data_IF_257567840655
#
_entry.id   IF_257567840655
#
_cell.length_a   1.000
_cell.length_b   1.000
_cell.length_c   1.000
_cell.angle_alpha   90.00
_cell.angle_beta   90.00
_cell.angle_gamma   90.00
#
_symmetry.space_group_name_H-M   'P 1'
#
loop_
_entity.id
_entity.type
_entity.pdbx_description
1 polymer ?
#
# COMPACT_ATOMS: atom_id res chain seq x y z
N UNK A 1 21.58 70.39 12.12
CA UNK A 1 21.55 69.31 10.89
C UNK A 1 22.57 68.10 10.63
N UNK A 2 21.95 67.41 10.31
CA UNK A 2 22.51 65.43 10.87
C UNK A 2 22.43 64.93 8.98
N UNK A 3 23.73 65.30 8.38
CA UNK A 3 23.36 64.82 6.78
C UNK A 3 23.21 63.47 6.41
N UNK A 4 21.92 63.07 5.70
CA UNK A 4 21.55 61.47 5.39
C UNK A 4 22.66 61.41 4.40
N UNK A 5 23.16 59.99 4.33
CA UNK A 5 23.71 59.49 3.40
C UNK A 5 23.48 58.46 3.11
N UNK A 6 23.01 59.45 1.38
CA UNK A 6 22.38 58.18 0.33
C UNK A 6 23.41 57.24 0.21
N UNK A 7 22.98 55.82 0.35
CA UNK A 7 23.69 54.58 -0.16
C UNK A 7 22.75 54.12 -1.90
N UNK A 8 23.58 54.43 -2.81
CA UNK A 8 23.14 54.23 -4.01
C UNK A 8 23.58 52.48 -4.46
N UNK A 9 23.17 51.59 -4.34
CA UNK A 9 23.29 50.50 -4.71
C UNK A 9 23.51 50.63 -6.13
N UNK A 10 24.90 50.70 -6.88
CA UNK A 10 25.21 50.22 -8.05
C UNK A 10 24.96 48.51 -8.17
N UNK A 11 23.86 48.13 -9.22
CA UNK A 11 23.64 46.68 -9.66
C UNK A 11 25.33 46.77 -10.53
N UNK A 12 25.73 45.80 -10.63
CA UNK A 12 26.90 45.40 -11.67
C UNK A 12 26.49 43.77 -11.97
N UNK A 13 25.51 43.68 -13.47
CA UNK A 13 24.95 42.57 -14.18
C UNK A 13 26.34 42.00 -14.45
N UNK A 14 26.76 41.18 -14.11
CA UNK A 14 28.28 40.55 -14.79
C UNK A 14 27.07 39.26 -15.97
N UNK A 15 26.90 39.41 -17.47
CA UNK A 15 26.84 38.32 -18.10
C UNK A 15 27.75 37.11 -17.93
N UNK A 16 27.56 35.85 -17.55
CA UNK A 16 28.53 34.85 -17.48
C UNK A 16 28.31 34.34 -19.52
N UNK A 17 29.27 33.71 -20.22
CA UNK A 17 28.94 32.74 -21.36
C UNK A 17 28.26 32.12 -20.99
N UNK A 18 27.59 31.50 -22.73
CA UNK A 18 26.46 30.60 -22.82
C UNK A 18 27.21 29.55 -23.55
N UNK A 19 27.07 28.57 -22.88
CA UNK A 19 27.84 27.02 -23.25
C UNK A 19 26.68 26.61 -24.19
N UNK A 20 26.43 26.51 -25.42
CA UNK A 20 25.49 26.12 -26.56
C UNK A 20 26.54 24.81 -26.43
N UNK A 21 25.53 23.64 -25.73
CA UNK A 21 25.89 22.21 -25.82
C UNK A 21 25.07 21.81 -26.96
N UNK A 22 25.68 20.87 -27.70
CA UNK A 22 25.10 20.37 -29.29
C UNK A 22 24.62 19.06 -28.65
N UNK A 23 23.38 19.31 -29.33
CA UNK A 23 22.29 18.26 -28.78
C UNK A 23 22.39 17.15 -29.96
N UNK A 24 22.90 15.91 -29.79
CA UNK A 24 23.25 14.80 -30.25
C UNK A 24 22.02 13.84 -30.36
N UNK A 25 21.09 14.12 -31.43
CA UNK A 25 19.95 13.52 -31.52
C UNK A 25 20.50 12.00 -31.99
N UNK A 26 19.97 11.50 -30.96
CA UNK A 26 19.95 9.41 -30.84
C UNK A 26 18.91 8.97 -31.46
N UNK A 27 18.90 8.41 -32.61
CA UNK A 27 17.91 7.60 -33.12
C UNK A 27 17.44 6.92 -32.16
N UNK A 28 16.20 6.64 -32.26
CA UNK A 28 15.61 5.30 -31.64
C UNK A 28 16.23 3.74 -32.69
N UNK A 29 16.96 3.36 -31.24
CA UNK A 29 17.42 1.91 -31.97
C UNK A 29 16.02 1.22 -31.14
N UNK A 30 15.69 -0.36 -32.10
CA UNK A 30 14.99 -1.06 -31.79
C UNK A 30 15.52 -2.12 -31.02
N UNK A 31 15.30 -2.15 -29.25
CA UNK A 31 15.82 -2.94 -28.72
C UNK A 31 15.12 -4.18 -28.59
N UNK A 32 15.58 -5.05 -29.04
CA UNK A 32 15.51 -6.61 -28.81
C UNK A 32 15.29 -7.02 -27.49
N UNK A 33 13.91 -7.31 -26.90
CA UNK A 33 14.29 -8.03 -26.09
C UNK A 33 14.51 -9.69 -26.30
N UNK A 34 15.90 -10.05 -25.81
CA UNK A 34 16.29 -11.19 -25.81
C UNK A 34 15.92 -11.62 -24.20
N UNK A 35 14.89 -12.25 -23.94
CA UNK A 35 14.51 -13.09 -23.00
C UNK A 35 15.59 -14.94 -22.67
N UNK A 36 16.60 -14.40 -22.51
CA UNK A 36 17.81 -15.48 -22.33
C UNK A 36 17.17 -16.40 -20.83
N UNK A 37 16.50 -17.50 -21.18
CA UNK A 37 15.90 -18.21 -20.59
C UNK A 37 16.75 -19.46 -20.05
N UNK A 38 17.52 -19.19 -18.26
CA UNK A 38 18.42 -20.42 -18.06
C UNK A 38 17.21 -21.40 -17.14
N UNK A 39 17.22 -22.57 -18.53
CA UNK A 39 16.62 -23.57 -17.44
C UNK A 39 17.32 -24.89 -17.59
N UNK A 40 18.80 -25.15 -16.79
CA UNK A 40 18.90 -25.96 -16.33
C UNK A 40 18.63 -26.93 -14.93
N UNK A 41 17.39 -27.50 -14.98
CA UNK A 41 17.08 -28.48 -13.86
C UNK A 41 16.62 -29.24 -14.83
N UNK A 42 16.96 -30.40 -14.93
CA UNK A 42 16.35 -31.78 -15.95
C UNK A 42 15.65 -32.45 -14.56
N UNK A 43 14.49 -33.01 -14.87
CA UNK A 43 14.15 -34.50 -14.03
C UNK A 43 12.68 -33.72 -12.94
N UNK A 44 12.37 -33.09 -12.93
CA UNK A 44 10.63 -33.42 -12.42
C UNK A 44 9.75 -32.35 -12.68
N UNK A 45 8.45 -32.74 -13.65
CA UNK A 45 7.49 -32.32 -14.12
C UNK A 45 6.21 -31.32 -13.18
N UNK A 46 6.35 -31.82 -12.12
CA UNK A 46 5.71 -31.34 -10.95
C UNK A 46 6.29 -29.83 -9.87
N UNK A 47 7.74 -29.73 -9.84
CA UNK A 47 8.42 -28.67 -9.37
C UNK A 47 7.85 -27.44 -9.59
N UNK A 48 6.81 -26.46 -9.36
CA UNK A 48 6.49 -24.88 -9.43
C UNK A 48 7.41 -24.51 -8.64
N UNK A 49 8.36 -23.98 -9.89
CA UNK A 49 9.22 -23.09 -9.68
C UNK A 49 9.25 -21.68 -9.39
N UNK A 50 8.94 -21.19 -8.13
CA UNK A 50 8.55 -19.66 -7.29
C UNK A 50 9.81 -18.79 -7.76
N UNK A 51 9.32 -18.12 -8.61
CA UNK A 51 10.56 -17.05 -9.18
C UNK A 51 10.04 -16.03 -8.21
N UNK A 52 11.44 -15.37 -7.56
CA UNK A 52 11.61 -14.29 -6.10
C UNK A 52 11.93 -13.17 -6.41
N UNK A 53 12.43 -12.83 -8.32
CA UNK A 53 13.65 -12.02 -8.26
C UNK A 53 13.14 -11.73 -9.67
N UNK A 54 13.24 -10.39 -10.70
CA UNK A 54 13.36 -10.00 -11.84
C UNK A 54 14.97 -9.95 -12.31
N UNK A 55 15.28 -10.03 -13.23
CA UNK A 55 17.11 -10.10 -13.76
C UNK A 55 16.47 -8.78 -15.20
N UNK A 56 17.45 -7.70 -15.01
CA UNK A 56 17.99 -6.75 -15.94
C UNK A 56 18.86 -6.39 -16.23
N UNK A 57 19.56 -6.28 -17.35
CA UNK A 57 20.99 -5.84 -17.30
C UNK A 57 21.72 -6.55 -16.55
N UNK A 58 21.87 -8.20 -15.96
CA UNK A 58 22.70 -8.91 -15.17
C UNK A 58 22.18 -8.25 -13.47
N UNK A 59 21.50 -7.32 -13.62
CA UNK A 59 20.75 -6.91 -11.53
C UNK A 59 19.59 -7.83 -11.15
N UNK A 60 19.58 -8.44 -10.20
CA UNK A 60 18.50 -9.08 -9.42
C UNK A 60 17.80 -8.17 -9.19
N UNK A 61 16.65 -8.16 -9.24
CA UNK A 61 15.60 -7.17 -8.25
C UNK A 61 14.24 -7.85 -7.88
N UNK A 62 14.79 -7.81 -6.30
CA UNK A 62 13.90 -8.85 -5.65
C UNK A 62 12.35 -8.32 -6.05
N UNK A 63 11.39 -9.07 -5.53
CA UNK A 63 9.84 -8.79 -6.16
C UNK A 63 9.14 -7.96 -4.96
N UNK A 64 8.51 -6.92 -5.76
CA UNK A 64 7.97 -5.40 -5.11
C UNK A 64 9.51 -4.67 -4.94
N UNK A 65 10.36 -4.82 -4.67
CA UNK A 65 11.67 -3.97 -5.04
C UNK A 65 11.92 -3.24 -6.04
N UNK A 66 13.11 -2.19 -6.29
CA UNK A 66 12.84 -1.29 -6.74
C UNK A 66 15.25 -0.96 -6.78
N UNK A 67 15.23 -1.15 -7.77
CA UNK A 67 16.91 -0.65 -8.50
C UNK A 67 17.34 -0.24 -9.58
N UNK A 68 17.94 0.76 -9.29
CA UNK A 68 18.56 1.50 -10.16
C UNK A 68 19.73 1.10 -11.22
N UNK A 69 19.61 0.81 -12.33
CA UNK A 69 20.42 0.47 -13.51
C UNK A 69 20.56 1.42 -14.47
N UNK A 70 21.79 1.79 -14.39
CA UNK A 70 22.00 3.16 -15.19
C UNK A 70 21.61 4.01 -14.74
N UNK A 71 20.97 5.45 -15.42
CA UNK A 71 20.28 6.31 -15.20
C UNK A 71 18.84 6.29 -14.95
N UNK A 72 18.22 4.85 -14.74
CA UNK A 72 16.92 4.49 -14.82
C UNK A 72 16.47 3.68 -13.50
N UNK A 73 15.62 3.88 -13.07
CA UNK A 73 14.47 3.20 -12.11
C UNK A 73 13.93 1.77 -12.72
N UNK A 74 14.25 0.70 -11.89
CA UNK A 74 13.58 -0.40 -12.10
C UNK A 74 12.64 -1.06 -10.97
N UNK A 75 11.19 -1.88 -11.05
CA UNK A 75 10.62 -2.53 -9.86
C UNK A 75 10.39 -3.79 -10.77
N UNK A 76 10.21 -4.49 -9.87
CA UNK A 76 9.80 -6.01 -9.94
C UNK A 76 8.49 -6.10 -9.35
N UNK A 77 7.97 -6.25 -10.41
CA UNK A 77 6.26 -6.37 -9.82
C UNK A 77 5.91 -8.04 -10.51
N UNK A 78 5.00 -8.38 -9.62
CA UNK A 78 4.48 -10.04 -9.82
C UNK A 78 3.43 -9.37 -10.57
N UNK A 79 2.87 -10.02 -11.56
CA UNK A 79 1.73 -9.98 -12.75
C UNK A 79 0.65 -11.08 -12.01
N UNK A 80 -0.64 -10.77 -12.43
CA UNK A 80 -1.70 -11.75 -11.99
C UNK A 80 -1.51 -13.23 -12.19
N UNK A 81 -0.96 -13.65 -13.55
CA UNK A 81 -0.51 -14.86 -13.84
C UNK A 81 1.05 -15.46 -12.91
N UNK A 82 1.22 -15.21 -12.17
CA UNK A 82 2.20 -15.42 -11.50
C UNK A 82 3.63 -14.99 -12.16
N UNK A 83 3.66 -14.45 -13.45
CA UNK A 83 5.06 -13.81 -13.68
C UNK A 83 5.22 -12.53 -13.35
N UNK A 84 6.64 -12.69 -13.53
CA UNK A 84 7.81 -11.39 -12.64
C UNK A 84 7.80 -10.39 -13.65
N UNK A 85 7.66 -9.08 -13.90
CA UNK A 85 8.29 -8.35 -14.67
C UNK A 85 9.18 -7.10 -14.54
N UNK A 86 10.23 -6.53 -14.98
CA UNK A 86 10.95 -5.42 -14.55
C UNK A 86 10.12 -4.33 -15.10
N UNK A 87 9.63 -2.98 -14.56
CA UNK A 87 8.85 -2.41 -15.26
C UNK A 87 9.55 -1.30 -14.73
N UNK A 88 10.21 -0.07 -15.83
CA UNK A 88 10.77 1.04 -15.76
C UNK A 88 9.82 2.20 -15.10
N UNK A 89 10.20 2.82 -13.87
CA UNK A 89 9.65 3.53 -13.39
C UNK A 89 10.05 5.22 -13.17
N UNK A 90 9.53 5.80 -13.19
CA UNK A 90 10.14 7.29 -13.85
C UNK A 90 10.92 7.62 -12.30
N UNK A 91 11.87 8.37 -12.12
CA UNK A 91 12.83 9.00 -11.31
C UNK A 91 12.70 9.47 -10.15
N UNK A 92 11.89 8.49 -8.95
CA UNK A 92 11.31 9.27 -7.25
C UNK A 92 12.04 10.07 -7.15
N UNK A 93 11.94 11.47 -7.63
CA UNK A 93 12.49 12.31 -6.87
C UNK A 93 12.68 13.95 -8.08
N UNK A 94 12.00 13.53 -9.22
CA UNK A 94 12.14 14.87 -9.89
C UNK A 94 10.12 15.36 -9.71
N UNK A 95 9.86 16.45 -9.07
CA UNK A 95 8.87 16.70 -8.81
C UNK A 95 8.59 17.28 -10.43
N UNK A 96 7.66 17.19 -10.98
CA UNK A 96 7.24 18.29 -12.07
C UNK A 96 6.88 19.56 -11.97
N UNK A 97 8.31 20.39 -11.88
CA UNK A 97 8.21 21.57 -11.58
C UNK A 97 9.08 22.52 -12.91
N UNK A 98 8.80 22.00 -14.08
CA UNK A 98 9.05 23.29 -14.77
C UNK A 98 8.31 22.42 -16.51
N UNK A 99 7.02 22.62 -16.44
CA UNK A 99 6.21 22.18 -17.74
C UNK A 99 6.33 23.68 -18.74
N UNK A 100 7.40 23.42 -19.12
CA UNK A 100 7.35 24.52 -20.33
C UNK A 100 6.21 24.73 -21.28
N UNK A 101 5.95 26.35 -20.92
CA UNK A 101 4.82 26.90 -22.06
C UNK A 101 4.78 26.54 -23.56
N UNK A 102 3.83 26.24 -23.76
CA UNK A 102 3.27 25.70 -25.31
C UNK A 102 2.53 27.21 -25.69
N UNK A 103 1.95 27.22 -26.71
CA UNK A 103 1.08 28.58 -26.38
C UNK A 103 -0.29 28.04 -27.31
N UNK A 104 -1.11 28.74 -26.47
CA UNK A 104 -2.46 28.74 -26.22
C UNK A 104 -3.01 28.93 -27.82
N UNK A 105 -3.44 27.36 -28.49
CA UNK A 105 -4.36 27.81 -29.74
C UNK A 105 -5.76 28.39 -28.90
N UNK A 106 -5.98 29.80 -29.61
CA UNK A 106 -7.91 30.29 -29.47
C UNK A 106 -8.93 29.32 -30.21
N UNK A 107 -9.63 28.97 -29.49
CA UNK A 107 -11.41 28.33 -29.49
C UNK A 107 -11.91 29.96 -29.37
N UNK A 108 -12.20 30.50 -30.33
CA UNK A 108 -13.64 31.28 -30.00
C UNK A 108 -14.82 30.40 -29.71
N UNK A 109 -15.24 30.55 -28.27
CA UNK A 109 -16.69 30.16 -27.94
C UNK A 109 -17.65 31.68 -28.10
N UNK A 110 -18.54 31.37 -28.60
CA UNK A 110 -19.98 32.46 -28.95
C UNK A 110 -20.34 32.93 -27.47
N UNK A 111 -20.88 33.72 -27.79
CA UNK A 111 -21.59 34.65 -26.18
C UNK A 111 -23.01 33.87 -26.60
N UNK A 112 -23.18 33.49 -25.38
CA UNK A 112 -24.41 33.22 -25.07
C UNK A 112 -24.95 33.59 -23.34
N UNK A 113 -25.95 34.61 -23.75
CA UNK A 113 -26.68 35.11 -22.44
C UNK A 113 -26.85 34.23 -21.42
N UNK A 114 -26.01 34.58 -20.05
CA UNK A 114 -26.55 34.48 -18.53
C UNK A 114 -28.25 33.82 -18.32
N UNK A 115 -28.63 32.95 -18.41
CA UNK A 115 -30.01 32.92 -17.77
C UNK A 115 -30.17 32.72 -16.18
N UNK A 116 -30.89 33.00 -15.38
CA UNK A 116 -30.98 33.58 -13.98
C UNK A 116 -31.61 31.90 -13.66
N UNK A 117 -31.13 30.96 -12.60
CA UNK A 117 -31.57 29.78 -12.30
C UNK A 117 -32.70 30.57 -11.35
N UNK A 118 -34.47 29.87 -11.91
CA UNK A 118 -35.41 29.66 -10.55
C UNK A 118 -35.06 28.96 -9.51
N UNK A 119 -35.73 29.04 -8.77
CA UNK A 119 -35.34 28.04 -7.33
C UNK A 119 -36.22 26.84 -7.56
N UNK A 120 -35.54 26.16 -7.36
CA UNK A 120 -36.57 24.57 -7.53
C UNK A 120 -36.33 23.93 -5.94
N UNK A 121 -37.62 24.12 -5.58
CA UNK A 121 -38.25 23.33 -4.64
C UNK A 121 -37.88 22.02 -4.75
N UNK A 122 -37.82 21.47 -3.81
CA UNK A 122 -37.42 20.35 -3.54
C UNK A 122 -39.07 19.51 -2.93
N UNK A 123 -39.39 18.14 -3.39
CA UNK A 123 -40.52 17.62 -3.02
C UNK A 123 -39.75 17.12 -1.53
N UNK A 124 -41.03 16.62 -0.78
CA UNK A 124 -40.87 15.88 0.19
C UNK A 124 -40.27 14.72 0.22
N UNK A 125 -39.87 13.86 1.18
CA UNK A 125 -39.42 12.82 1.18
C UNK A 125 -40.06 11.51 1.12
N UNK A 126 -40.54 10.61 0.68
CA UNK A 126 -41.93 9.39 0.58
C UNK A 126 -41.61 8.62 2.33
N UNK A 127 -42.73 8.35 2.04
CA UNK A 127 -43.09 7.14 3.52
C UNK A 127 -42.24 5.98 3.75
N UNK A 128 -41.71 5.54 4.46
CA UNK A 128 -40.91 3.94 4.82
C UNK A 128 -41.60 3.01 4.42
N UNK A 129 -41.19 2.33 3.57
CA UNK A 129 -41.91 1.53 2.86
C UNK A 129 -42.23 -0.10 4.08
N UNK A 130 -43.37 -0.04 4.12
CA UNK A 130 -43.24 -1.51 5.02
C UNK A 130 -42.51 -2.92 5.09
N UNK A 131 -41.99 -3.38 5.82
CA UNK A 131 -41.94 -5.00 5.87
C UNK A 131 -41.91 -5.65 5.19
N UNK A 132 -41.16 -6.36 4.27
CA UNK A 132 -41.07 -8.07 3.48
C UNK A 132 -40.26 -8.86 4.77
N UNK A 133 -41.28 -9.19 5.14
CA UNK A 133 -41.10 -10.88 6.14
C UNK A 133 -40.78 -11.24 5.00
N UNK A 134 -39.00 -11.84 4.79
CA UNK A 134 -39.10 -13.03 3.97
C UNK A 134 -38.66 -14.32 5.19
N UNK A 135 -39.93 -15.60 4.25
CA UNK A 135 -39.77 -16.55 4.89
C UNK A 135 -38.71 -17.43 5.30
N UNK A 136 -38.98 -18.22 6.42
CA UNK A 136 -37.82 -19.03 6.56
C UNK A 136 -37.74 -20.66 5.50
N UNK A 137 -37.02 -21.03 5.26
CA UNK A 137 -37.07 -22.61 4.31
C UNK A 137 -37.25 -23.41 5.25
N UNK A 138 -37.90 -24.04 5.41
CA UNK A 138 -38.42 -25.35 5.99
C UNK A 138 -37.49 -26.24 5.90
N UNK A 139 -37.07 -27.11 7.23
CA UNK A 139 -36.48 -28.39 7.28
C UNK A 139 -36.90 -29.20 6.10
N UNK A 140 -35.67 -29.45 5.15
CA UNK A 140 -36.16 -30.82 4.42
C UNK A 140 -34.85 -31.94 4.59
N UNK A 141 -35.24 -32.33 6.26
CA UNK A 141 -34.56 -34.15 6.70
C UNK A 141 -35.34 -34.99 5.94
N UNK A 142 -34.71 -35.22 5.03
CA UNK A 142 -35.38 -36.67 3.89
C UNK A 142 -33.74 -37.44 4.01
N UNK A 143 -34.45 -38.24 5.19
CA UNK A 143 -32.99 -39.67 5.20
C UNK A 143 -33.31 -40.83 4.04
N UNK A 144 -32.48 -40.37 2.99
CA UNK A 144 -32.09 -41.18 1.75
C UNK A 144 -31.09 -43.16 2.65
N UNK A 145 -32.37 -44.14 3.26
CA UNK A 145 -31.72 -45.04 3.67
C UNK A 145 -31.38 -45.81 2.11
N UNK A 146 -30.80 -45.77 2.09
CA UNK A 146 -29.66 -46.87 1.29
C UNK A 146 -29.82 -48.48 1.38
N UNK A 147 -30.67 -49.08 0.53
CA UNK A 147 -30.64 -50.80 1.04
C UNK A 147 -29.38 -51.13 -0.11
N UNK A 148 -29.05 -51.97 1.06
CA UNK A 148 -27.67 -52.72 0.43
C UNK A 148 -28.25 -53.86 0.10
N UNK A 149 -28.29 -53.93 -0.94
CA UNK A 149 -28.28 -55.46 -1.91
C UNK A 149 -27.25 -55.89 -2.64
N UNK A 150 -27.16 -57.16 -1.99
CA UNK A 150 -25.35 -57.62 -1.97
C UNK A 150 -25.59 -58.39 -3.69
N UNK A 151 -25.01 -57.97 -4.77
CA UNK A 151 -24.07 -58.93 -5.77
C UNK A 151 -22.96 -58.67 -5.71
N UNK A 152 -22.30 -59.79 -5.95
CA UNK A 152 -21.14 -60.69 -5.87
C UNK A 152 -20.79 -60.02 -7.38
N UNK A 153 -19.30 -59.75 -8.12
CA UNK A 153 -18.48 -60.46 -8.81
C UNK A 153 -18.86 -59.89 -10.18
N UNK A 154 -18.30 -58.58 -10.64
CA UNK A 154 -17.89 -58.61 -11.69
C UNK A 154 -16.20 -57.79 -11.25
N UNK A 155 -15.43 -57.98 -11.99
CA UNK A 155 -14.23 -57.32 -11.94
C UNK A 155 -14.52 -55.96 -13.01
N UNK A 156 -14.80 -55.35 -13.03
CA UNK A 156 -14.97 -53.60 -13.95
C UNK A 156 -13.82 -52.99 -13.39
N UNK A 157 -12.79 -52.79 -13.70
CA UNK A 157 -12.05 -51.51 -13.69
C UNK A 157 -12.98 -50.45 -12.96
N UNK A 158 -12.62 -49.54 -12.16
CA UNK A 158 -13.72 -48.89 -11.62
C UNK A 158 -12.90 -47.71 -11.88
N UNK A 159 -13.01 -47.39 -13.04
CA UNK A 159 -12.91 -45.56 -12.89
C UNK A 159 -13.33 -44.80 -12.06
N UNK A 160 -12.48 -44.80 -11.45
CA UNK A 160 -12.86 -43.71 -9.95
C UNK A 160 -12.84 -42.97 -10.64
N UNK A 161 -13.89 -41.69 -10.94
CA UNK A 161 -13.91 -40.56 -11.42
C UNK A 161 -13.93 -39.77 -10.32
N UNK A 162 -12.58 -39.02 -10.68
CA UNK A 162 -12.03 -38.49 -9.71
C UNK A 162 -12.64 -36.99 -9.91
N UNK A 163 -13.99 -36.77 -9.25
CA UNK A 163 -14.42 -35.61 -9.31
C UNK A 163 -13.78 -34.62 -8.77
N UNK A 164 -13.82 -33.43 -9.80
CA UNK A 164 -12.86 -32.44 -9.63
C UNK A 164 -13.08 -31.67 -8.20
N UNK A 165 -11.54 -31.96 -7.71
CA UNK A 165 -11.48 -30.89 -6.18
C UNK A 165 -12.22 -29.83 -6.27
N UNK A 166 -13.02 -29.49 -5.71
CA UNK A 166 -13.88 -28.24 -5.19
C UNK A 166 -12.43 -26.61 -5.32
N UNK A 167 -12.82 -25.56 -6.27
CA UNK A 167 -11.43 -24.77 -6.29
C UNK A 167 -11.17 -24.00 -4.82
N UNK A 168 -9.91 -23.94 -4.30
CA UNK A 168 -9.82 -23.80 -2.75
C UNK A 168 -9.20 -22.48 -3.29
N UNK A 169 -9.29 -21.15 -2.38
CA UNK A 169 -8.53 -20.08 -2.40
C UNK A 169 -7.06 -20.31 -1.58
N UNK A 170 -6.25 -20.02 -1.97
CA UNK A 170 -5.12 -20.04 -1.01
C UNK A 170 -4.30 -18.18 -0.03
N UNK A 171 -4.14 -18.36 0.70
CA UNK A 171 -3.99 -16.70 1.91
C UNK A 171 -2.50 -16.91 1.55
N UNK A 172 -1.80 -15.83 2.28
CA UNK A 172 -0.55 -15.40 2.25
C UNK A 172 0.59 -16.59 3.05
N UNK A 173 -0.37 -16.81 3.29
CA UNK A 173 0.50 -18.43 4.44
C UNK A 173 0.61 -19.40 3.44
N UNK A 174 -0.31 -19.75 2.51
CA UNK A 174 -0.14 -21.21 1.89
C UNK A 174 -1.21 -21.92 2.34
N UNK A 175 -2.19 -21.42 3.29
CA UNK A 175 -3.63 -22.20 3.89
C UNK A 175 -4.80 -22.27 2.41
N UNK A 176 -5.13 -23.38 2.44
CA UNK A 176 -6.05 -23.78 1.40
C UNK A 176 -7.57 -23.23 1.99
N UNK A 177 -8.69 -22.15 1.71
CA UNK A 177 -9.48 -22.03 1.81
C UNK A 177 -10.69 -22.78 1.03
N UNK A 178 -11.99 -23.42 1.56
CA UNK A 178 -13.34 -23.29 0.50
C UNK A 178 -14.08 -22.73 0.01
N UNK A 179 -15.06 -22.41 -1.04
CA UNK A 179 -15.23 -21.54 -1.79
C UNK A 179 -16.37 -20.71 -0.49
N UNK A 180 -16.33 -19.33 0.00
CA UNK A 180 -17.77 -19.08 0.89
C UNK A 180 -16.77 -19.14 2.35
N UNK A 181 -15.88 -19.40 2.42
CA UNK A 181 -15.18 -19.31 3.63
C UNK A 181 -14.79 -18.02 4.56
N UNK A 182 -14.67 -17.23 5.18
CA UNK A 182 -14.32 -15.89 5.30
C UNK A 182 -13.11 -16.14 6.53
N UNK A 183 -11.91 -15.77 6.17
CA UNK A 183 -10.86 -15.85 7.05
C UNK A 183 -10.50 -13.83 7.70
N UNK A 184 -9.94 -14.14 8.29
CA UNK A 184 -8.80 -12.74 9.00
C UNK A 184 -7.42 -12.93 8.72
N UNK A 185 -6.82 -11.75 8.28
CA UNK A 185 -5.71 -12.04 7.44
C UNK A 185 -5.08 -9.94 8.16
N UNK A 186 -4.27 -10.60 8.92
CA UNK A 186 -3.87 -9.21 9.62
C UNK A 186 -5.07 -8.07 9.80
N UNK A 187 -4.92 -7.28 9.02
CA UNK A 187 -5.77 -5.92 9.35
C UNK A 187 -6.99 -5.90 8.66
N UNK A 188 -7.20 -6.77 7.95
CA UNK A 188 -8.50 -6.99 6.69
C UNK A 188 -9.39 -8.86 7.31
N UNK A 189 -10.23 -8.41 6.76
CA UNK A 189 -11.23 -9.92 6.42
C UNK A 189 -11.47 -9.85 4.63
N UNK A 190 -11.03 -11.37 4.52
CA UNK A 190 -11.16 -11.50 3.34
C UNK A 190 -12.00 -12.79 3.38
N UNK A 191 -12.60 -13.48 1.85
CA UNK A 191 -13.61 -14.49 1.64
C UNK A 191 -13.28 -14.92 0.55
N UNK A 192 -13.07 -16.21 0.23
CA UNK A 192 -13.04 -16.99 -0.70
C UNK A 192 -13.95 -16.86 -1.82
N UNK A 193 -14.40 -16.22 -2.62
CA UNK A 193 -15.31 -16.02 -3.92
C UNK A 193 -14.68 -16.26 -5.55
N UNK A 194 -15.75 -16.58 -6.02
CA UNK A 194 -15.59 -16.80 -7.87
C UNK A 194 -15.35 -15.41 -8.16
N UNK A 195 -14.40 -15.41 -9.03
CA UNK A 195 -14.78 -14.33 -9.97
C UNK A 195 -15.65 -14.81 -11.18
N UNK A 196 -15.63 -14.11 -12.08
CA UNK A 196 -16.33 -13.63 -13.42
C UNK A 196 -16.25 -14.95 -14.50
N UNK A 197 -15.09 -15.78 -13.99
CA UNK A 197 -14.05 -16.82 -14.81
C UNK A 197 -13.78 -18.11 -14.49
N UNK A 198 -14.65 -18.23 -13.31
CA UNK A 198 -15.19 -19.97 -13.02
C UNK A 198 -13.84 -19.82 -12.05
N UNK A 199 -12.30 -18.72 -11.66
CA UNK A 199 -11.40 -19.43 -10.87
C UNK A 199 -12.00 -18.85 -9.49
N UNK A 200 -11.34 -19.04 -8.30
CA UNK A 200 -11.41 -18.84 -6.69
C UNK A 200 -10.20 -17.83 -6.32
N UNK A 201 -10.78 -16.55 -5.82
CA UNK A 201 -9.67 -15.85 -5.54
C UNK A 201 -9.90 -15.17 -3.85
N UNK A 202 -8.50 -14.72 -3.12
CA UNK A 202 -9.08 -14.18 -2.12
C UNK A 202 -9.69 -13.21 -2.37
N UNK A 203 -10.80 -12.41 -1.54
CA UNK A 203 -11.44 -11.36 -2.28
C UNK A 203 -11.82 -10.67 -0.69
N UNK A 204 -10.89 -9.39 -0.32
CA UNK A 204 -11.13 -8.86 0.69
C UNK A 204 -12.76 -8.21 1.09
N UNK A 205 -13.17 -8.09 2.01
CA UNK A 205 -14.88 -7.78 2.52
C UNK A 205 -14.71 -7.09 3.65
N UNK A 206 -13.68 -6.48 4.63
CA UNK A 206 -13.39 -5.73 5.31
C UNK A 206 -12.38 -5.59 6.09
N UNK A 207 -12.22 -4.64 7.15
CA UNK A 207 -10.73 -4.10 7.61
C UNK A 207 -11.24 -4.62 9.20
N UNK A 208 -9.92 -4.40 10.01
CA UNK A 208 -10.32 -5.07 11.48
C UNK A 208 -9.78 -4.06 12.01
N UNK A 209 -10.28 -3.16 13.05
CA UNK A 209 -9.60 -2.48 14.13
C UNK A 209 -10.09 -2.44 15.30
N UNK A 210 -9.33 -3.09 16.06
CA UNK A 210 -9.34 -3.13 17.61
C UNK A 210 -10.32 -4.40 18.00
N UNK A 211 -9.89 -5.83 16.81
CA UNK A 211 -10.45 -6.86 16.40
C UNK A 211 -12.37 -6.95 15.96
N UNK A 212 -12.48 -5.61 15.84
CA UNK A 212 -13.75 -5.41 15.46
C UNK A 212 -14.04 -5.51 13.89
N UNK A 213 -15.03 -5.82 13.01
CA UNK A 213 -14.50 -5.75 11.58
C UNK A 213 -15.68 -4.62 11.19
N UNK A 214 -15.06 -4.03 10.69
CA UNK A 214 -15.80 -2.94 9.65
C UNK A 214 -15.90 -3.71 8.16
N UNK A 215 -16.88 -3.28 7.21
CA UNK A 215 -17.11 -4.37 6.23
C UNK A 215 -16.81 -3.03 5.17
N UNK A 216 -16.64 -3.53 3.95
CA UNK A 216 -15.41 -2.58 2.89
C UNK A 216 -17.06 -1.20 2.48
N UNK A 217 -16.32 0.02 2.32
CA UNK A 217 -17.48 0.79 2.26
C UNK A 217 -18.12 1.14 3.03
N UNK A 218 -18.01 0.77 4.41
CA UNK A 218 -19.42 0.69 5.08
C UNK A 218 -18.36 1.99 6.90
N UNK A 219 -19.25 2.46 7.12
CA UNK A 219 -18.51 2.90 8.62
C UNK A 219 -19.17 2.31 9.47
N UNK A 220 -17.92 1.84 10.79
CA UNK A 220 -18.56 1.23 12.24
C UNK A 220 -17.72 2.19 13.24
N UNK A 221 -18.79 2.57 14.30
CA UNK A 221 -18.41 3.43 15.55
C UNK A 221 -17.62 2.34 16.28
N UNK A 222 -16.25 2.11 16.72
CA UNK A 222 -15.55 1.60 17.68
C UNK A 222 -14.65 2.69 18.50
N UNK A 223 -15.56 2.36 20.04
CA UNK A 223 -14.88 3.14 20.85
C UNK A 223 -15.74 4.73 21.14
N UNK A 224 -15.08 5.70 20.74
CA UNK A 224 -15.11 6.97 20.69
C UNK A 224 -14.99 7.59 18.93
N UNK A 225 -14.96 6.78 18.57
CA UNK A 225 -14.26 6.54 16.93
C UNK A 225 -14.88 6.19 16.14
N UNK A 226 -15.46 6.52 14.78
CA UNK A 226 -15.66 6.26 13.64
C UNK A 226 -15.08 5.58 12.39
N UNK A 227 -15.04 4.63 12.11
CA UNK A 227 -13.72 4.36 10.80
C UNK A 227 -14.65 3.97 9.70
N UNK A 228 -14.32 4.16 8.67
CA UNK A 228 -14.26 3.56 7.43
C UNK A 228 -13.34 2.60 6.76
N UNK A 229 -13.39 1.76 6.84
CA UNK A 229 -12.93 1.06 5.61
C UNK A 229 -13.36 1.17 4.08
N UNK A 230 -12.48 1.78 3.25
CA UNK A 230 -12.73 2.19 1.64
C UNK A 230 -12.01 0.97 0.77
N UNK A 231 -12.42 1.14 -0.31
CA UNK A 231 -11.94 0.71 -1.21
C UNK A 231 -11.89 1.45 -2.53
N UNK A 232 -10.65 1.46 -3.34
CA UNK A 232 -10.45 2.50 -4.05
C UNK A 232 -10.62 1.69 -5.56
N UNK A 233 -10.26 2.54 -6.64
CA UNK A 233 -10.85 2.36 -7.67
C UNK A 233 -9.13 1.46 -8.43
N UNK A 234 -8.54 1.71 -8.04
CA UNK A 234 -7.48 1.18 -8.20
C UNK A 234 -6.65 -0.70 -7.29
N UNK A 235 -7.94 -0.50 -6.74
CA UNK A 235 -7.38 -2.00 -5.71
C UNK A 235 -7.46 -1.74 -4.16
N UNK A 236 -6.69 -0.29 -4.21
CA UNK A 236 -6.13 -0.35 -2.65
C UNK A 236 -7.08 -0.39 -1.59
N UNK A 237 -6.89 -0.54 -0.53
CA UNK A 237 -7.90 -0.49 0.41
C UNK A 237 -7.33 0.29 1.84
N UNK A 238 -8.18 1.32 2.07
CA UNK A 238 -7.75 1.96 3.19
C UNK A 238 -8.94 2.43 3.95
N UNK A 239 -7.68 2.01 5.42
CA UNK A 239 -8.59 2.31 7.01
C UNK A 239 -8.83 3.40 7.05
N UNK A 240 -9.87 4.33 6.63
CA UNK A 240 -9.97 5.82 7.26
C UNK A 240 -10.84 6.55 8.73
N UNK A 241 -10.00 7.18 9.27
CA UNK A 241 -10.53 7.65 10.81
C UNK A 241 -11.42 8.67 9.98
N UNK A 242 -13.06 8.49 10.21
CA UNK A 242 -13.49 9.78 10.45
C UNK A 242 -14.12 10.46 11.49
N UNK A 243 -13.22 10.80 12.56
CA UNK A 243 -13.25 11.59 13.75
C UNK A 243 -14.42 11.95 13.59
N UNK A 244 -15.67 11.22 14.55
CA UNK A 244 -16.67 12.31 14.40
C UNK A 244 -16.81 12.74 14.98
N UNK A 245 -17.04 14.43 14.13
CA UNK A 245 -17.67 15.68 14.75
C UNK A 245 -16.86 16.00 16.70
N UNK A 246 -15.83 15.57 16.92
CA UNK A 246 -15.38 16.24 18.27
C UNK A 246 -14.38 16.84 18.11
N UNK A 247 -14.87 18.01 17.18
CA UNK A 247 -14.03 19.07 17.58
C UNK A 247 -14.35 19.80 18.61
N UNK A 248 -15.44 19.43 19.96
CA UNK A 248 -15.88 19.73 21.07
C UNK A 248 -14.97 18.87 22.05
N UNK A 249 -14.79 17.40 21.93
CA UNK A 249 -14.17 17.13 23.11
C UNK A 249 -12.86 17.08 22.49
N UNK A 250 -12.08 17.19 21.15
CA UNK A 250 -10.56 17.50 21.34
C UNK A 250 -10.14 18.88 21.45
N UNK A 251 -10.84 19.61 22.04
CA UNK A 251 -10.48 21.04 22.57
C UNK A 251 -10.50 20.46 24.46
N UNK A 252 -10.96 19.03 24.76
CA UNK A 252 -10.45 18.78 26.30
C UNK A 252 -9.78 17.67 26.50
N UNK A 253 -9.17 17.10 24.95
CA UNK A 253 -8.39 15.41 25.20
C UNK A 253 -7.61 16.12 25.61
N UNK A 254 -6.59 16.82 26.48
CA UNK A 254 -5.48 17.69 25.96
C UNK A 254 -4.24 17.61 24.81
N UNK A 255 -3.32 18.60 25.07
CA UNK A 255 -2.15 18.70 24.26
C UNK A 255 -0.87 17.94 24.23
N UNK A 256 -0.27 17.16 23.36
CA UNK A 256 1.47 17.04 23.59
C UNK A 256 2.23 18.61 24.19
N UNK A 257 3.13 17.86 24.46
CA UNK A 257 3.87 19.15 24.51
C UNK A 257 5.72 18.74 23.99
N UNK A 258 6.36 19.38 23.22
CA UNK A 258 7.44 19.12 22.62
C UNK A 258 8.70 19.62 23.81
N UNK A 259 9.91 18.99 23.61
CA UNK A 259 10.92 19.74 24.69
C UNK A 259 11.38 20.91 24.52
N UNK A 260 10.71 21.83 23.46
CA UNK A 260 10.68 23.07 23.50
C UNK A 260 9.14 24.05 23.88
N UNK A 261 8.31 22.92 24.67
CA UNK A 261 7.15 23.66 25.33
C UNK A 261 6.01 24.12 24.22
N UNK A 262 6.14 23.42 22.83
CA UNK A 262 4.88 24.01 21.78
C UNK A 262 4.25 22.75 21.90
N UNK A 263 2.50 23.34 22.06
CA UNK A 263 1.75 22.11 22.14
C UNK A 263 1.15 21.66 20.60
N UNK A 264 1.04 20.68 20.59
CA UNK A 264 0.28 20.11 19.94
C UNK A 264 -1.17 19.50 19.73
N UNK A 265 -2.05 19.04 19.48
CA UNK A 265 -3.41 18.64 19.17
C UNK A 265 -3.45 17.30 19.16
N UNK A 266 -3.95 16.46 19.70
CA UNK A 266 -4.28 15.16 19.19
C UNK A 266 -4.35 14.77 17.69
N UNK A 267 -3.73 14.21 17.13
CA UNK A 267 -3.55 13.90 15.98
C UNK A 267 -2.91 14.56 15.20
N UNK A 268 -2.44 16.37 15.66
CA UNK A 268 -1.51 16.75 15.07
C UNK A 268 0.36 15.71 14.66
N UNK A 269 0.87 15.88 13.46
CA UNK A 269 2.15 15.51 13.57
C UNK A 269 2.96 16.42 13.84
N UNK A 270 4.61 16.09 13.83
CA UNK A 270 5.48 16.82 13.69
C UNK A 270 6.48 16.18 13.95
N UNK A 271 7.84 17.04 13.70
CA UNK A 271 9.25 16.55 13.96
C UNK A 271 9.91 16.89 15.09
N UNK A 272 10.67 15.88 15.78
CA UNK A 272 11.49 16.06 16.64
C UNK A 272 12.63 15.26 16.46
N UNK A 273 13.66 16.35 16.39
CA UNK A 273 14.67 15.42 15.50
C UNK A 273 15.10 15.07 15.10
N UNK A 274 15.53 13.80 14.37
CA UNK A 274 14.69 12.92 13.42
C UNK A 274 13.94 12.10 13.27
N UNK A 275 12.89 12.15 14.52
CA UNK A 275 11.76 11.40 14.52
C UNK A 275 10.39 11.93 13.71
N UNK A 276 9.62 11.27 13.23
CA UNK A 276 7.90 12.04 13.36
C UNK A 276 7.44 11.83 14.24
N UNK A 277 6.76 12.78 14.63
CA UNK A 277 6.08 12.42 15.92
C UNK A 277 4.35 12.77 15.61
N UNK A 278 3.45 11.75 16.16
CA UNK A 278 2.09 12.12 16.53
C UNK A 278 1.50 12.47 17.89
N UNK A 279 0.62 13.44 18.19
CA UNK A 279 0.19 13.64 19.52
C UNK A 279 -1.41 11.99 19.60
N UNK A 280 -1.09 11.15 19.99
CA UNK A 280 -2.10 10.38 20.36
C UNK A 280 -2.74 10.53 21.67
N UNK A 281 -3.58 9.56 22.28
CA UNK A 281 -4.38 9.58 23.61
C UNK A 281 -4.61 7.96 23.80
N UNK A 282 -4.02 7.67 25.12
CA UNK A 282 -4.15 6.32 25.88
C UNK A 282 -5.38 5.71 25.89
N UNK A 283 -4.91 4.67 26.63
CA UNK A 283 -6.43 4.07 26.73
C UNK A 283 -7.19 4.56 28.52
N UNK A 284 -6.30 5.40 28.82
CA UNK A 284 -7.07 6.42 29.99
C UNK A 284 -7.28 7.43 29.85
N UNK A 285 -7.34 8.22 28.21
CA UNK A 285 -7.50 9.43 27.86
C UNK A 285 -6.67 10.50 27.89
N UNK A 286 -5.22 10.00 27.94
CA UNK A 286 -4.21 11.17 28.63
C UNK A 286 -3.17 11.09 27.53
N UNK A 287 -2.63 12.48 26.46
CA UNK A 287 -2.27 12.37 25.39
C UNK A 287 -1.16 12.26 25.89
N UNK A 288 -0.34 11.05 24.72
CA UNK A 288 1.18 11.45 24.70
C UNK A 288 1.76 11.15 23.53
N UNK A 289 3.17 11.42 23.44
CA UNK A 289 3.68 11.30 21.79
C UNK A 289 4.04 10.13 21.70
N UNK A 290 3.18 9.70 20.55
CA UNK A 290 4.21 8.59 19.61
C UNK A 290 4.81 8.73 18.37
N UNK A 291 6.09 8.24 18.46
CA UNK A 291 7.37 8.13 17.34
C UNK A 291 6.74 6.91 15.92
N UNK A 292 6.30 7.27 15.55
CA UNK A 292 5.58 6.29 13.99
C UNK A 292 6.91 6.43 12.79
N UNK A 293 7.07 7.39 12.64
CA UNK A 293 8.74 6.93 11.46
C UNK A 293 9.29 7.86 11.76
N UNK A 294 11.00 7.85 10.98
CA UNK A 294 11.76 8.11 11.50
C UNK A 294 12.62 9.21 9.53
N UNK A 295 12.95 10.36 10.00
CA UNK A 295 13.55 10.93 8.83
C UNK A 295 14.88 10.96 8.72
N UNK A 296 15.55 10.64 7.31
CA UNK A 296 16.50 10.87 7.43
C UNK A 296 16.54 11.36 5.60
N UNK A 297 17.37 12.19 5.65
CA UNK A 297 17.85 13.24 4.38
C UNK A 297 16.49 13.80 3.55
N UNK A 298 15.44 13.75 4.05
CA UNK A 298 14.27 14.41 3.99
C UNK A 298 13.37 13.23 3.56
N UNK A 299 13.68 11.86 4.37
CA UNK A 299 13.13 10.94 3.48
C UNK A 299 12.24 10.41 4.65
N UNK A 300 10.83 9.82 4.66
CA UNK A 300 10.11 9.52 5.88
C UNK A 300 10.32 7.91 5.54
N UNK A 301 10.84 7.05 6.85
CA UNK A 301 10.86 5.70 6.88
C UNK A 301 10.08 5.30 8.16
N UNK A 302 8.61 4.71 7.60
CA UNK A 302 8.22 4.13 9.03
C UNK A 302 9.02 3.28 9.88
N UNK A 303 7.87 3.39 11.13
CA UNK A 303 8.52 1.93 11.94
C UNK A 303 8.16 1.06 11.78
N UNK A 304 9.33 -0.13 12.52
CA UNK A 304 9.63 -1.56 11.68
C UNK A 304 9.72 -1.41 9.86
N UNK A 305 10.04 -0.94 9.41
CA UNK A 305 9.79 -0.82 7.81
C UNK A 305 11.66 -0.32 7.23
N UNK A 306 11.84 -0.66 6.34
CA UNK A 306 13.52 -0.94 5.64
C UNK A 306 12.98 0.15 4.14
N UNK A 307 13.55 1.14 4.01
CA UNK A 307 14.01 2.04 3.16
C UNK A 307 14.92 2.24 2.46
N UNK A 308 15.29 1.94 1.00
CA UNK A 308 16.28 2.32 0.40
C UNK A 308 16.79 3.91 0.10
N UNK A 309 17.75 4.83 0.34
CA UNK A 309 18.30 6.17 0.59
C UNK A 309 19.50 6.33 0.25
N UNK A 310 19.59 6.79 -1.07
CA UNK A 310 21.29 7.08 -1.88
C UNK A 310 22.33 6.04 -1.36
N UNK A 311 21.77 5.16 -2.01
CA UNK A 311 22.36 4.03 -1.97
C UNK A 311 22.70 2.68 -0.92
N UNK A 312 21.89 3.43 0.41
CA UNK A 312 22.07 2.16 1.62
C UNK A 312 20.75 1.98 2.05
N UNK A 313 20.26 0.99 2.31
CA UNK A 313 19.09 -0.05 2.92
C UNK A 313 19.36 0.93 4.50
N UNK A 314 17.97 1.65 4.98
CA UNK A 314 18.00 1.76 6.60
C UNK A 314 16.80 1.34 6.86
N UNK A 315 16.81 1.15 8.50
CA UNK A 315 15.50 0.60 8.87
C UNK A 315 15.63 1.45 10.16
N UNK A 316 14.00 1.76 10.23
CA UNK A 316 13.48 2.78 11.63
C UNK A 316 12.72 1.62 12.42
N UNK A 317 13.67 1.57 13.52
CA UNK A 317 13.30 0.54 14.82
C UNK A 317 12.67 1.36 16.08
N UNK A 318 11.73 0.94 16.77
CA UNK A 318 11.32 1.51 17.99
C UNK A 318 12.01 0.85 18.84
N UNK A 319 12.44 1.57 20.20
CA UNK A 319 13.03 0.90 21.49
C UNK A 319 11.74 0.62 22.03
N UNK A 320 12.17 0.12 23.37
CA UNK A 320 11.48 -0.56 24.69
C UNK A 320 11.26 0.83 25.29
N UNK A 321 11.95 1.88 24.88
CA UNK A 321 11.29 3.18 25.77
C UNK A 321 10.28 4.07 25.11
N UNK A 322 10.35 3.73 23.43
CA UNK A 322 9.19 4.03 22.61
C UNK A 322 10.13 5.21 22.00
N UNK A 323 11.14 5.16 22.12
CA UNK A 323 12.04 6.34 21.03
C UNK A 323 12.33 5.07 19.87
N UNK A 324 12.55 6.17 18.57
CA UNK A 324 12.67 5.65 17.66
C UNK A 324 13.76 5.58 16.69
N UNK A 325 15.01 4.95 16.37
CA UNK A 325 16.41 4.56 15.99
C UNK A 325 16.28 4.76 14.38
N UNK A 326 17.26 5.35 13.30
CA UNK A 326 17.08 5.04 12.47
C UNK A 326 18.57 4.53 12.26
N UNK A 327 18.91 3.33 11.25
CA UNK A 327 20.15 2.39 11.30
C UNK A 327 20.44 2.09 10.43
N UNK A 328 21.36 1.91 9.42
CA UNK A 328 21.97 1.00 8.25
C UNK A 328 21.79 -0.06 8.19
N UNK A 329 20.83 -1.04 7.69
CA UNK A 329 20.30 -2.59 8.11
C UNK A 329 21.42 -3.36 7.91
N UNK A 330 22.50 -2.78 7.24
CA UNK A 330 23.63 -3.72 6.84
C UNK A 330 24.66 -3.90 8.31
N UNK A 331 24.39 -3.22 9.14
CA UNK A 331 24.81 -3.12 10.31
C UNK A 331 25.00 -4.18 11.07
N UNK A 332 23.47 -4.68 11.14
CA UNK A 332 23.13 -5.80 12.10
C UNK A 332 23.66 -7.35 12.02
N UNK A 333 24.42 -7.17 10.52
CA UNK A 333 25.24 -8.35 10.29
C UNK A 333 26.16 -8.61 10.53
N UNK A 334 27.24 -7.27 11.09
CA UNK A 334 28.64 -7.47 11.38
C UNK A 334 28.67 -7.50 12.88
N UNK A 335 28.11 -7.20 14.01
CA UNK A 335 27.98 -7.89 15.22
C UNK A 335 27.98 -9.18 15.90
N UNK A 336 27.86 -10.00 15.12
CA UNK A 336 27.79 -11.55 15.46
C UNK A 336 28.68 -12.24 15.29
N UNK A 337 29.51 -11.59 14.55
CA UNK A 337 30.99 -12.44 14.28
C UNK A 337 32.93 -12.07 14.72
N UNK A 338 32.41 -11.32 16.17
CA UNK A 338 34.18 -11.86 16.50
C UNK A 338 34.00 -11.94 18.59
N UNK A 339 34.08 -13.68 18.49
CA UNK A 339 34.30 -14.42 19.52
C UNK A 339 34.30 -15.87 19.43
N UNK A 340 35.74 -16.14 18.95
CA UNK A 340 36.59 -17.21 19.39
C UNK A 340 37.94 -17.21 17.80
N UNK A 341 38.91 -17.76 18.77
CA UNK A 341 39.99 -18.61 17.89
C UNK A 341 41.15 -16.87 18.17
N UNK A 342 41.24 -16.79 18.99
CA UNK A 342 43.29 -16.27 19.11
C UNK A 342 43.34 -16.63 20.56
N UNK A 343 44.30 -17.95 20.94
CA UNK A 343 44.90 -18.46 21.45
C UNK A 343 45.19 -20.06 22.16
N UNK A 344 46.04 -20.52 21.31
CA UNK A 344 47.17 -21.20 22.07
C UNK A 344 48.16 -21.20 21.17
N UNK A 345 49.56 -20.73 21.99
CA UNK A 345 50.46 -21.38 21.41
C UNK A 345 50.93 -23.33 21.63
#
# INVERSE_FOLDING_TARGET
>A
MTPLLLCACIGIVIAGPVYLGNTTQYKAGKVGIEDKMISDVDGDEDAKVKRTTCSKDDVMIPINGTAKIGDTFWTCQQLSNGDVKAIQVASPGLSNKTADVYPEYKIEADNRKSVTSKEIKRPAPAPPNEEMEMARPAELGKVLQWSSDENDDDDDDDDVLDWPSEPLCVDHKGKTHPLGEVWDEDSFTAECMRDGTDSVRPQTIGCIVEGVKVPLNKERTIGADRWKCKLYSDGHILMQLKTGRSTRLRKRLGSCRDDSGNEYKVGEEWTEMNALVKCNIDVNGHPFKDAFACMKDGYKVLVNTVKFIDGELWKCIKEENGDVAIIPSNKESRSLIVSEGSELQ
#
